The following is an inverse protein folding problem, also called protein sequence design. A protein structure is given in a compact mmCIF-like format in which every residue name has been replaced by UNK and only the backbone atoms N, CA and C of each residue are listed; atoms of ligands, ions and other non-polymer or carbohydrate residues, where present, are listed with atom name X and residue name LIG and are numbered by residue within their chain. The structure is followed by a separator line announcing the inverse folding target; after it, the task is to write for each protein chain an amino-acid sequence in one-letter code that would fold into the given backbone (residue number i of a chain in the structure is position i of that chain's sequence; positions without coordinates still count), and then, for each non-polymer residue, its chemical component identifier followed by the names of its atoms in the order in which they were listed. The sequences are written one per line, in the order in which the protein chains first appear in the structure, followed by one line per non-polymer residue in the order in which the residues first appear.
data_IF_051309289712
#
_entry.id   IF_051309289712
#
_cell.length_a   1.000
_cell.length_b   1.000
_cell.length_c   1.000
_cell.angle_alpha   90.00
_cell.angle_beta   90.00
_cell.angle_gamma   90.00
#
_symmetry.space_group_name_H-M   'P 1'
#
loop_
_entity.id
_entity.type
_entity.pdbx_description
1 polymer ?
#
# COMPACT_ATOMS: atom_id res chain seq x y z
N UNK A 1 11.86 17.50 19.93
CA UNK A 1 10.05 17.34 20.69
C UNK A 1 9.35 17.17 19.93
N UNK A 2 8.26 18.34 19.04
CA UNK A 2 7.65 18.52 18.60
C UNK A 2 7.39 16.94 17.17
N UNK A 3 8.49 16.48 16.80
CA UNK A 3 8.40 15.62 15.84
C UNK A 3 8.09 14.57 16.23
N UNK A 4 8.60 13.87 17.48
CA UNK A 4 8.58 12.92 18.54
C UNK A 4 6.97 12.18 18.64
N UNK A 5 6.20 13.68 19.38
CA UNK A 5 4.92 13.47 19.60
C UNK A 5 3.66 13.55 18.54
N UNK A 6 4.08 14.58 17.24
CA UNK A 6 3.96 13.85 16.04
C UNK A 6 4.13 12.03 15.69
N UNK A 7 4.92 11.94 15.55
CA UNK A 7 5.53 10.24 15.04
C UNK A 7 4.43 9.54 15.89
N UNK A 8 4.72 9.71 17.47
CA UNK A 8 3.80 9.20 17.86
C UNK A 8 2.02 9.02 17.68
N UNK A 9 1.67 10.14 17.56
CA UNK A 9 0.63 10.68 17.30
C UNK A 9 0.08 10.14 15.94
N UNK A 10 0.60 10.20 14.71
CA UNK A 10 0.49 9.64 13.65
C UNK A 10 0.12 8.04 13.26
N UNK A 11 1.21 7.55 13.89
CA UNK A 11 1.22 6.18 13.94
C UNK A 11 -0.06 5.52 14.78
N UNK A 12 -0.51 6.03 16.16
CA UNK A 12 -1.32 5.23 16.85
C UNK A 12 -2.65 5.69 16.00
N UNK A 13 -3.11 6.75 15.28
CA UNK A 13 -3.90 6.84 14.23
C UNK A 13 -3.82 5.97 13.17
N UNK A 14 -2.71 5.77 12.90
CA UNK A 14 -2.48 4.56 11.33
C UNK A 14 -2.94 3.62 12.32
N UNK A 15 -2.34 2.79 13.22
CA UNK A 15 -2.69 1.59 13.99
C UNK A 15 -4.38 1.88 13.78
N UNK A 16 -5.01 2.30 14.56
CA UNK A 16 -6.31 2.63 15.09
C UNK A 16 -7.25 2.25 13.68
N UNK A 17 -6.65 2.94 12.43
CA UNK A 17 -7.72 3.19 11.23
C UNK A 17 -7.78 1.60 10.45
N UNK A 18 -6.25 1.20 10.97
CA UNK A 18 -6.22 -0.35 10.58
C UNK A 18 -6.82 -1.42 11.29
N UNK A 19 -6.85 -1.24 12.34
CA UNK A 19 -7.85 -1.95 13.16
C UNK A 19 -9.36 -1.91 12.66
N UNK A 20 -9.98 -0.59 12.43
CA UNK A 20 -11.03 -0.18 11.94
C UNK A 20 -11.63 -1.02 10.72
N UNK A 21 -10.16 -1.15 9.65
CA UNK A 21 -10.77 -1.59 8.51
C UNK A 21 -10.45 -3.44 8.82
N UNK A 22 -10.10 -3.65 9.43
CA UNK A 22 -9.76 -5.47 9.54
C UNK A 22 -11.14 -5.74 10.33
N UNK A 23 -11.35 -4.97 11.44
CA UNK A 23 -12.70 -5.41 12.29
C UNK A 23 -13.98 -5.12 11.63
N UNK A 24 -14.04 -4.41 10.34
CA UNK A 24 -15.33 -4.05 9.74
C UNK A 24 -15.82 -5.13 9.35
N UNK A 25 -17.33 -5.21 9.61
CA UNK A 25 -17.88 -6.44 8.78
C UNK A 25 -18.50 -5.59 7.06
N UNK A 26 -18.94 -4.38 7.18
CA UNK A 26 -19.06 -3.60 6.19
C UNK A 26 -18.03 -3.28 5.10
N UNK A 27 -17.67 -2.99 3.81
CA UNK A 27 -16.47 -3.69 3.08
C UNK A 27 -16.23 -1.89 2.70
N UNK A 28 -17.44 -1.31 2.92
CA UNK A 28 -17.26 0.34 2.51
C UNK A 28 -16.91 0.76 3.83
N UNK A 29 -17.07 1.07 5.01
CA UNK A 29 -16.41 1.29 5.96
C UNK A 29 -15.43 0.93 6.10
N UNK A 30 -14.72 -0.58 5.89
CA UNK A 30 -13.56 -1.10 5.93
C UNK A 30 -12.34 -0.07 4.90
N UNK A 31 -12.92 0.00 3.64
CA UNK A 31 -11.68 0.70 2.47
C UNK A 31 -12.12 1.81 2.87
N UNK A 32 -12.77 2.95 3.25
CA UNK A 32 -12.78 4.15 3.99
C UNK A 32 -11.79 4.63 5.26
N UNK A 33 -12.04 3.25 5.98
CA UNK A 33 -10.68 3.52 7.35
C UNK A 33 -9.34 3.02 6.93
N UNK A 34 -9.23 2.02 5.91
CA UNK A 34 -7.80 1.65 5.43
C UNK A 34 -7.25 2.81 4.28
N UNK A 35 -8.55 4.10 3.51
CA UNK A 35 -7.55 4.94 2.82
C UNK A 35 -7.44 5.96 4.28
N UNK A 36 -7.81 6.69 5.31
CA UNK A 36 -7.79 7.08 6.47
C UNK A 36 -6.69 6.56 6.78
N UNK A 37 -5.95 5.32 7.28
CA UNK A 37 -4.94 4.91 7.40
C UNK A 37 -3.72 5.21 6.46
N UNK A 38 -3.95 4.92 5.43
CA UNK A 38 -2.65 5.18 4.54
C UNK A 38 -2.32 6.72 4.14
N UNK A 39 -3.64 7.84 4.62
CA UNK A 39 -2.75 9.26 5.05
C UNK A 39 -2.25 9.26 6.07
N UNK A 40 -2.57 9.05 7.16
CA UNK A 40 -1.81 8.56 8.59
C UNK A 40 -0.53 8.12 8.35
N UNK A 41 -0.29 7.60 7.59
CA UNK A 41 1.41 6.93 7.19
C UNK A 41 2.13 7.92 6.78
N UNK A 42 1.40 8.68 5.41
CA UNK A 42 1.74 9.31 4.73
C UNK A 42 2.48 10.65 6.16
N UNK A 43 1.23 11.06 7.09
CA UNK A 43 1.49 11.67 7.96
C UNK A 43 2.87 11.66 8.41
N UNK A 44 3.57 10.42 8.94
CA UNK A 44 4.45 9.65 9.41
C UNK A 44 5.78 10.26 8.48
N UNK A 45 5.68 10.00 7.20
CA UNK A 45 6.56 10.37 6.24
C UNK A 45 7.47 11.67 6.33
N UNK A 46 5.81 12.64 6.33
CA UNK A 46 6.17 14.08 6.94
C UNK A 46 7.42 14.06 8.34
N UNK A 47 6.80 13.54 9.21
CA UNK A 47 7.22 13.71 10.25
C UNK A 47 9.00 13.16 10.31
N UNK A 48 8.80 12.16 9.27
CA UNK A 48 10.44 11.91 9.33
C UNK A 48 11.32 12.51 8.57
N UNK A 49 10.70 13.59 7.83
CA UNK A 49 11.70 14.44 6.72
C UNK A 49 11.57 13.89 5.65
N UNK A 50 10.81 12.46 5.16
CA UNK A 50 10.32 11.98 3.87
C UNK A 50 9.40 12.44 2.49
N UNK A 51 9.76 13.73 2.66
CA UNK A 51 8.78 14.56 2.37
C UNK A 51 8.24 13.87 1.39
N UNK A 52 9.18 13.35 -0.05
CA UNK A 52 8.78 12.81 -1.56
C UNK A 52 7.67 11.52 -1.23
N UNK A 53 8.23 10.86 -0.28
CA UNK A 53 7.53 9.42 0.16
C UNK A 53 6.18 9.82 0.35
N UNK A 54 6.19 10.66 1.22
CA UNK A 54 4.60 11.11 1.90
C UNK A 54 3.80 12.03 0.82
N UNK A 55 4.35 12.28 -0.23
CA UNK A 55 3.66 12.82 -0.86
C UNK A 55 3.06 12.02 -2.22
N UNK A 56 4.12 10.93 -2.96
CA UNK A 56 3.84 9.75 -3.29
C UNK A 56 2.90 8.89 -2.71
N UNK A 57 3.12 8.33 -1.47
CA UNK A 57 1.94 8.05 -0.56
C UNK A 57 0.50 8.38 -0.97
N UNK A 58 0.24 9.60 -0.82
CA UNK A 58 -0.74 10.37 -0.85
C UNK A 58 -1.32 10.05 -2.48
N UNK A 59 -0.82 10.64 -3.25
CA UNK A 59 -0.81 10.60 -4.56
C UNK A 59 -1.43 9.24 -5.45
N UNK A 60 -0.57 7.91 -4.84
CA UNK A 60 -0.19 6.65 -5.73
C UNK A 60 -1.31 6.02 -5.12
N UNK A 61 -1.34 5.71 -3.22
CA UNK A 61 -1.67 4.73 -2.79
C UNK A 61 -3.11 5.33 -2.59
N UNK A 62 -3.19 6.62 -1.53
CA UNK A 62 -4.54 7.12 -1.96
C UNK A 62 -5.26 7.51 -2.63
N UNK A 63 -4.86 8.35 -3.31
CA UNK A 63 -5.08 8.72 -4.94
C UNK A 63 -5.51 7.57 -5.91
N UNK A 64 -4.60 6.82 -6.31
CA UNK A 64 -4.72 6.04 -7.23
C UNK A 64 -5.16 4.72 -6.80
N UNK A 65 -4.00 3.80 -6.10
CA UNK A 65 -4.65 2.27 -5.81
C UNK A 65 -6.05 2.62 -5.22
N UNK A 66 -6.32 2.90 -4.23
CA UNK A 66 -7.92 3.20 -3.06
C UNK A 66 -8.64 3.84 -4.14
N UNK A 67 -8.72 4.59 -5.06
CA UNK A 67 -9.86 4.92 -5.57
C UNK A 67 -10.30 3.22 -7.07
N UNK A 68 -9.45 2.63 -7.45
CA UNK A 68 -9.44 2.05 -7.88
C UNK A 68 -10.03 0.57 -7.33
N UNK A 69 -9.48 0.24 -6.21
CA UNK A 69 -10.16 -0.38 -5.06
C UNK A 69 -11.53 -0.65 -4.80
N UNK A 70 -11.95 0.80 -5.02
CA UNK A 70 -13.07 1.40 -4.49
C UNK A 70 -13.84 1.05 -5.76
N UNK A 71 -13.53 1.08 -6.84
CA UNK A 71 -14.36 0.84 -8.18
C UNK A 71 -14.37 -0.68 -8.73
N UNK A 72 -13.92 -1.38 -8.20
CA UNK A 72 -13.59 -2.79 -8.15
C UNK A 72 -14.67 -3.41 -7.00
N UNK A 73 -14.89 -3.13 -6.17
CA UNK A 73 -15.96 -3.60 -4.71
C UNK A 73 -17.07 -2.73 -5.15
N UNK A 74 -17.44 -1.89 -6.32
CA UNK A 74 -18.26 -1.73 -6.43
C UNK A 74 -19.41 -2.51 -7.34
N UNK A 75 -18.43 -3.39 -8.51
CA UNK A 75 -18.66 -4.41 -9.45
C UNK A 75 -18.64 -5.83 -8.32
N UNK A 76 -18.50 -6.05 -7.33
CA UNK A 76 -18.64 -7.40 -6.86
C UNK A 76 -19.85 -7.18 -5.72
N UNK A 77 -20.86 -8.23 -5.69
CA UNK A 77 -21.92 -8.40 -5.07
C UNK A 77 -21.35 -8.41 -3.55
N UNK A 78 -21.13 -7.60 -3.07
CA UNK A 78 -20.43 -8.32 -1.59
C UNK A 78 -21.72 -9.06 -0.73
N UNK A 79 -22.64 -9.08 -1.04
CA UNK A 79 -23.84 -9.39 0.06
C UNK A 79 -24.09 -10.83 -0.03
N UNK A 80 -23.32 -11.56 -1.34
CA UNK A 80 -23.14 -13.21 -0.99
C UNK A 80 -22.24 -13.74 0.17
N UNK A 81 -23.08 -14.10 1.17
CA UNK A 81 -22.85 -14.96 2.04
C UNK A 81 -22.06 -16.20 1.67
N UNK A 82 -20.32 -15.89 1.49
CA UNK A 82 -19.53 -16.93 1.51
C UNK A 82 -18.94 -17.14 3.00
N UNK A 83 -19.63 -18.38 2.99
CA UNK A 83 -19.29 -19.25 4.08
C UNK A 83 -18.00 -19.39 4.15
N UNK A 84 -17.09 -19.08 5.34
CA UNK A 84 -15.68 -19.13 4.87
C UNK A 84 -15.23 -20.58 5.84
N UNK A 85 -14.97 -21.76 5.13
CA UNK A 85 -14.60 -23.15 5.35
C UNK A 85 -13.30 -22.90 6.35
N UNK A 86 -13.75 -22.71 7.44
CA UNK A 86 -13.02 -22.28 8.59
C UNK A 86 -11.54 -23.77 8.88
N UNK A 87 -11.51 -24.41 7.64
CA UNK A 87 -10.16 -25.33 7.25
C UNK A 87 -9.29 -24.87 7.58
N UNK A 88 -8.44 -23.60 7.56
CA UNK A 88 -7.08 -23.17 7.93
C UNK A 88 -6.69 -22.30 8.86
N UNK A 89 -8.04 -22.02 9.89
CA UNK A 89 -7.97 -20.55 10.73
C UNK A 89 -6.74 -21.06 11.17
N UNK A 90 -6.22 -22.77 11.53
CA UNK A 90 -5.17 -23.01 12.38
C UNK A 90 -4.10 -21.99 11.67
N UNK A 91 -3.84 -22.76 10.75
CA UNK A 91 -2.55 -22.25 10.16
C UNK A 91 -2.61 -21.04 9.79
N UNK A 92 -3.27 -20.03 9.44
CA UNK A 92 -3.10 -18.91 9.65
C UNK A 92 -3.04 -18.20 10.75
N UNK A 93 -3.54 -18.59 11.98
CA UNK A 93 -3.11 -18.22 13.07
C UNK A 93 -1.68 -18.28 13.38
N UNK A 94 -1.17 -19.01 13.16
CA UNK A 94 0.03 -19.60 13.50
C UNK A 94 1.01 -18.72 12.56
N UNK A 95 0.56 -18.99 10.98
CA UNK A 95 1.06 -18.06 10.33
C UNK A 95 1.46 -16.45 10.80
N UNK A 96 0.34 -16.11 11.14
CA UNK A 96 0.54 -14.53 11.95
C UNK A 96 1.70 -14.42 13.22
N UNK A 97 0.90 -15.67 13.78
CA UNK A 97 1.94 -15.48 15.17
C UNK A 97 3.73 -15.26 14.90
N UNK A 98 3.78 -16.77 14.33
CA UNK A 98 5.23 -16.08 13.27
C UNK A 98 5.71 -15.06 13.06
N UNK A 99 4.82 -14.71 11.92
CA UNK A 99 5.25 -12.86 11.30
C UNK A 99 5.60 -12.40 12.58
N UNK A 100 4.69 -11.72 13.31
CA UNK A 100 4.52 -10.97 14.32
C UNK A 100 5.62 -11.20 15.28
N UNK A 101 6.01 -12.26 15.71
CA UNK A 101 7.64 -12.62 16.35
C UNK A 101 8.46 -12.44 15.48
N UNK A 102 8.84 -12.67 14.17
CA UNK A 102 10.09 -12.11 13.46
C UNK A 102 9.73 -10.62 13.29
N UNK A 103 8.49 -10.06 13.30
CA UNK A 103 8.58 -8.67 13.18
C UNK A 103 9.57 -8.04 14.61
N UNK A 104 8.43 -8.68 15.63
CA UNK A 104 9.37 -8.10 16.82
C UNK A 104 10.95 -7.96 17.27
N UNK A 105 11.35 -9.19 16.52
CA UNK A 105 12.77 -9.96 16.82
C UNK A 105 13.61 -8.80 16.05
N UNK A 106 13.12 -8.27 14.92
CA UNK A 106 13.76 -7.13 13.89
C UNK A 106 13.98 -5.76 14.08
N UNK A 107 12.78 -5.43 14.98
CA UNK A 107 13.05 -4.08 15.90
C UNK A 107 13.48 -4.36 17.04
N UNK A 108 13.90 -5.70 17.84
CA UNK A 108 14.85 -5.40 18.77
C UNK A 108 16.04 -5.70 18.33
N UNK A 109 16.86 -6.13 17.68
CA UNK A 109 17.78 -6.04 16.56
C UNK A 109 18.66 -4.23 16.75
N UNK A 110 19.43 -3.92 17.51
CA UNK A 110 20.08 -2.72 17.19
C UNK A 110 20.25 -2.44 15.62
N UNK A 111 19.53 -2.03 14.53
CA UNK A 111 20.29 -1.57 13.40
C UNK A 111 21.74 -0.84 13.86
N UNK A 112 22.88 -0.54 13.89
CA UNK A 112 23.84 0.31 13.64
C UNK A 112 23.81 0.50 12.04
N UNK A 113 22.67 1.55 12.13
CA UNK A 113 23.25 2.53 11.12
C UNK A 113 23.71 3.60 11.23
N UNK A 114 24.94 3.15 10.50
CA UNK A 114 26.00 4.35 9.95
C UNK A 114 25.24 5.54 9.73
N UNK A 115 25.00 6.97 9.78
CA UNK A 115 24.77 8.34 9.65
C UNK A 115 25.68 8.66 8.72
N UNK A 116 25.72 8.14 7.44
CA UNK A 116 26.11 9.05 6.39
C UNK A 116 25.60 10.13 6.26
N UNK A 117 26.58 11.28 6.49
CA UNK A 117 25.74 13.05 6.62
C UNK A 117 25.52 12.94 4.99
N UNK A 118 24.38 12.79 4.52
CA UNK A 118 23.47 13.00 3.71
C UNK A 118 23.89 14.40 3.17
N UNK A 119 24.22 14.80 1.86
CA UNK A 119 24.73 16.40 1.22
C UNK A 119 23.12 16.70 1.67
N UNK A 120 23.04 18.30 1.86
CA UNK A 120 21.90 19.19 2.22
C UNK A 120 21.00 19.42 0.93
N UNK A 121 20.64 18.64 0.66
CA UNK A 121 19.97 18.73 -0.51
C UNK A 121 18.55 17.86 -0.21
N UNK A 122 17.51 18.73 -1.69
CA UNK A 122 16.52 18.18 -1.24
C UNK A 122 15.51 16.48 -1.00
N UNK A 123 15.02 15.94 -0.53
CA UNK A 123 14.72 14.24 -0.80
C UNK A 123 14.67 13.67 -2.08
N UNK A 124 13.81 14.28 -2.67
CA UNK A 124 13.26 14.32 -4.28
C UNK A 124 14.47 14.03 -4.67
N UNK A 125 16.04 15.10 -4.79
CA UNK A 125 16.98 15.12 -5.58
C UNK A 125 17.86 13.82 -5.35
N UNK A 126 18.01 13.65 -3.89
CA UNK A 126 18.60 12.23 -3.32
C UNK A 126 18.26 10.87 -3.98
N UNK A 127 16.83 11.47 -3.92
CA UNK A 127 16.38 9.97 -4.31
C UNK A 127 16.33 9.57 -5.97
N UNK A 128 16.38 10.79 -6.58
CA UNK A 128 16.68 10.63 -8.12
C UNK A 128 17.97 10.52 -8.38
N UNK A 129 18.70 11.06 -7.54
CA UNK A 129 20.44 10.34 -8.33
C UNK A 129 20.36 8.80 -7.91
N UNK A 130 19.65 8.67 -6.85
CA UNK A 130 19.75 7.50 -6.30
C UNK A 130 19.77 6.20 -7.23
N UNK A 131 17.93 6.75 -7.96
CA UNK A 131 17.34 5.62 -8.90
C UNK A 131 18.08 5.46 -10.54
N UNK A 132 18.49 6.93 -10.47
CA UNK A 132 18.62 7.15 -11.68
C UNK A 132 20.42 7.15 -12.04
N UNK A 133 21.00 6.15 -11.06
CA UNK A 133 22.74 5.91 -10.91
C UNK A 133 22.60 4.45 -10.68
N UNK A 134 22.90 4.23 -9.40
CA UNK A 134 22.55 3.02 -9.08
C UNK A 134 21.26 2.37 -9.25
N UNK A 135 20.40 2.67 -9.06
CA UNK A 135 18.99 1.81 -9.32
C UNK A 135 18.43 2.19 -10.91
N UNK A 136 18.76 2.41 -11.97
CA UNK A 136 18.71 2.67 -12.98
C UNK A 136 17.48 1.21 -13.69
N UNK A 137 18.82 -0.13 -13.84
CA UNK A 137 17.96 -0.97 -14.06
C UNK A 137 17.04 -1.81 -13.14
N UNK A 138 16.74 -1.15 -12.05
CA UNK A 138 15.36 -1.80 -11.22
C UNK A 138 14.52 -0.92 -12.13
N UNK A 139 14.49 0.40 -11.83
CA UNK A 139 14.26 1.13 -12.78
C UNK A 139 13.31 0.99 -14.00
N UNK A 140 13.82 0.68 -15.07
CA UNK A 140 13.23 0.20 -15.97
C UNK A 140 12.56 -0.99 -16.07
N UNK A 141 13.32 -2.38 -15.24
CA UNK A 141 12.28 -3.60 -15.25
C UNK A 141 11.04 -2.77 -14.15
N UNK A 142 10.93 -2.43 -13.65
CA UNK A 142 9.19 -1.06 -13.26
C UNK A 142 8.49 -0.52 -14.28
N UNK A 143 9.33 -0.26 -14.56
CA UNK A 143 8.55 1.18 -16.11
C UNK A 143 8.24 -0.09 -16.93
N UNK A 144 8.89 -1.32 -17.69
CA UNK A 144 8.12 -2.37 -18.36
C UNK A 144 7.35 -3.03 -18.03
N UNK A 145 7.28 -3.45 -16.81
CA UNK A 145 6.40 -4.39 -15.59
C UNK A 145 4.77 -3.46 -15.49
N UNK A 146 4.93 -1.87 -15.58
CA UNK A 146 3.87 -1.12 -15.78
C UNK A 146 3.05 -0.34 -17.24
N UNK A 147 4.52 -1.20 -18.33
CA UNK A 147 3.71 -0.66 -19.77
C UNK A 147 2.76 -2.26 -19.72
N UNK A 148 3.40 -3.01 -19.53
CA UNK A 148 2.93 -4.90 -19.55
C UNK A 148 1.76 -4.81 -18.80
N UNK A 149 1.69 -4.48 -17.81
CA UNK A 149 0.31 -4.31 -16.92
C UNK A 149 -0.86 -3.85 -17.80
N UNK A 150 -0.20 -2.44 -18.36
CA UNK A 150 -0.85 -1.82 -19.06
C UNK A 150 -1.74 -2.39 -20.43
N UNK A 151 -0.80 -2.94 -21.39
CA UNK A 151 -1.03 -3.30 -22.40
C UNK A 151 -1.97 -4.74 -22.25
N UNK A 152 -1.92 -5.66 -20.84
CA UNK A 152 -2.63 -6.39 -20.16
C UNK A 152 -4.33 -6.04 -19.81
N UNK A 153 -4.14 -5.09 -19.16
CA UNK A 153 -5.64 -4.49 -19.03
C UNK A 153 -6.99 -4.04 -20.28
N UNK A 154 -5.63 -3.69 -21.29
CA UNK A 154 -6.46 -2.68 -22.39
C UNK A 154 -6.68 -3.99 -23.43
N UNK A 155 -6.14 -5.03 -22.94
CA UNK A 155 -6.38 -6.18 -24.16
C UNK A 155 -7.85 -6.90 -23.47
N UNK A 156 -7.58 -6.84 -22.02
CA UNK A 156 -8.63 -7.86 -21.36
C UNK A 156 -10.05 -7.37 -21.67
N UNK A 157 -10.10 -5.75 -21.55
CA UNK A 157 -11.17 -4.77 -21.58
C UNK A 157 -11.83 -5.02 -23.22
N UNK A 158 -10.90 -4.76 -23.93
CA UNK A 158 -11.38 -5.02 -25.51
C UNK A 158 -11.84 -6.62 -25.70
N UNK A 159 -11.15 -7.63 -25.62
CA UNK A 159 -11.63 -8.71 -25.63
C UNK A 159 -13.21 -9.12 -24.92
N UNK A 160 -13.77 -8.69 -23.94
CA UNK A 160 -14.63 -8.87 -23.18
C UNK A 160 -15.92 -7.55 -24.21
N UNK A 161 -15.50 -6.64 -24.58
CA UNK A 161 -16.29 -6.38 -25.58
C UNK A 161 -16.68 -6.80 -26.95
N UNK A 162 -15.37 -7.05 -27.39
CA UNK A 162 -15.87 -8.11 -28.69
C UNK A 162 -16.93 -9.60 -28.44
N UNK A 163 -17.04 -9.94 -27.03
CA UNK A 163 -17.50 -11.03 -26.83
C UNK A 163 -19.62 -10.88 -26.50
N UNK A 164 -19.65 -9.57 -25.77
CA UNK A 164 -20.43 -8.88 -25.69
C UNK A 164 -21.65 -8.55 -27.53
N UNK A 165 -20.62 -7.98 -28.37
CA UNK A 165 -21.21 -8.00 -29.15
C UNK A 165 -21.37 -9.28 -30.39
N UNK A 166 -20.89 -9.98 -30.19
CA UNK A 166 -21.08 -11.55 -30.58
C UNK A 166 -22.46 -12.20 -29.93
N UNK A 167 -22.91 -12.04 -28.67
CA UNK A 167 -23.85 -12.88 -28.04
C UNK A 167 -24.88 -11.98 -28.67
N UNK A 168 -24.94 -10.89 -29.19
CA UNK A 168 -26.30 -9.89 -29.42
C UNK A 168 -26.95 -10.30 -30.79
N UNK A 169 -25.85 -10.59 -31.45
CA UNK A 169 -26.01 -11.07 -33.10
C UNK A 169 -27.19 -12.89 -32.47
#
# INVERSE_FOLDING_TARGET
MFEIVGFWFFAILSVCAFCVSVFSQNVLYAMSALSIGLIFIAGLFFTLGAEFLGVVQIAVYTGGVMVLYGFAMMFFDVNKNVREIAKFRKAITTLCLFCAILMSVILFVPLKIKSEILPDLPNSVLIGNEIFGQYLVAFEMVAVLLLVALICAVVLTHKEMDRETKGQK
#
